data_IF_939551323773
#
_entry.id   IF_939551323773
#
_cell.length_a   1.000
_cell.length_b   1.000
_cell.length_c   1.000
_cell.angle_alpha   90.00
_cell.angle_beta   90.00
_cell.angle_gamma   90.00
#
_symmetry.space_group_name_H-M   'P 1'
#
loop_
_entity.id
_entity.type
_entity.pdbx_description
1 polymer ?
#
# COMPACT_ATOMS: atom_id res chain seq x y z
N UNK A 1 -69.80 27.88 -13.31
CA UNK A 1 -69.07 28.22 -14.58
C UNK A 1 -67.43 27.69 -14.60
N UNK A 2 -67.24 26.68 -15.05
CA UNK A 2 -66.99 26.09 -15.88
C UNK A 2 -66.20 26.58 -16.75
N UNK A 3 -64.79 25.28 -16.94
CA UNK A 3 -63.96 24.99 -18.17
C UNK A 3 -62.75 26.42 -18.26
N UNK A 4 -61.90 26.04 -17.86
CA UNK A 4 -60.80 25.25 -19.13
C UNK A 4 -59.75 25.95 -20.08
N UNK A 5 -59.15 25.61 -20.19
CA UNK A 5 -58.13 26.22 -21.55
C UNK A 5 -57.04 24.86 -22.04
N UNK A 6 -57.20 24.15 -22.42
CA UNK A 6 -56.05 22.95 -23.00
C UNK A 6 -55.29 23.62 -23.65
N UNK A 7 -54.18 23.14 -24.43
CA UNK A 7 -53.55 23.07 -25.72
C UNK A 7 -52.23 22.65 -25.71
N UNK A 8 -51.91 21.37 -26.54
CA UNK A 8 -50.50 20.50 -26.52
C UNK A 8 -49.42 21.06 -27.91
N UNK A 9 -48.60 20.27 -27.64
CA UNK A 9 -47.55 19.28 -28.68
C UNK A 9 -45.82 19.56 -28.29
N UNK A 10 -45.39 19.10 -27.64
CA UNK A 10 -45.18 17.94 -28.71
C UNK A 10 -43.54 17.90 -29.52
N UNK A 11 -42.28 17.56 -29.28
CA UNK A 11 -41.38 16.78 -30.52
C UNK A 11 -40.16 16.88 -29.60
N UNK A 12 -39.47 15.75 -29.45
CA UNK A 12 -38.89 14.98 -30.15
C UNK A 12 -37.64 14.83 -29.99
N UNK A 13 -37.30 13.66 -29.53
CA UNK A 13 -35.45 13.39 -29.77
C UNK A 13 -34.88 12.45 -29.08
N UNK A 14 -34.74 11.08 -29.55
CA UNK A 14 -33.97 9.81 -29.07
C UNK A 14 -32.55 10.21 -29.48
N UNK A 15 -31.47 10.59 -28.19
CA UNK A 15 -30.34 10.49 -28.02
C UNK A 15 -29.57 9.51 -27.41
N UNK A 16 -29.35 8.40 -27.40
CA UNK A 16 -28.70 7.31 -27.45
C UNK A 16 -27.08 7.38 -26.71
N UNK A 17 -26.70 7.03 -25.52
CA UNK A 17 -25.52 7.55 -24.89
C UNK A 17 -25.41 6.62 -24.33
N UNK A 18 -24.89 5.39 -24.64
CA UNK A 18 -23.94 4.41 -23.18
C UNK A 18 -23.17 4.85 -22.97
N UNK A 19 -22.47 4.54 -21.49
CA UNK A 19 -21.87 4.98 -20.88
C UNK A 19 -21.67 5.47 -19.79
N UNK A 20 -23.00 5.06 -19.08
CA UNK A 20 -23.29 5.23 -17.50
C UNK A 20 -22.26 4.54 -16.71
N UNK A 21 -21.00 5.07 -16.67
CA UNK A 21 -19.82 4.35 -15.66
C UNK A 21 -20.56 4.24 -14.53
N UNK A 22 -21.19 2.81 -14.29
CA UNK A 22 -21.71 2.44 -12.85
C UNK A 22 -20.63 2.45 -11.65
N UNK A 23 -20.42 3.91 -11.30
CA UNK A 23 -19.58 4.17 -9.81
C UNK A 23 -20.77 3.67 -8.73
N UNK A 24 -20.67 2.37 -8.48
CA UNK A 24 -21.54 2.16 -7.67
C UNK A 24 -20.90 2.66 -6.21
N UNK A 25 -22.50 3.47 -5.80
CA UNK A 25 -22.01 4.82 -4.53
C UNK A 25 -21.90 3.82 -2.92
N UNK A 26 -20.96 2.70 -3.34
CA UNK A 26 -20.65 1.96 -2.52
C UNK A 26 -20.04 2.55 -1.26
N UNK A 27 -20.24 3.00 -0.08
CA UNK A 27 -19.54 3.86 0.60
C UNK A 27 -17.88 3.32 1.28
N UNK A 28 -17.07 3.46 0.84
CA UNK A 28 -15.60 2.80 1.46
C UNK A 28 -16.33 2.00 2.62
N UNK A 29 -15.38 0.79 2.61
CA UNK A 29 -16.05 0.12 4.20
C UNK A 29 -14.63 0.92 4.82
N UNK A 30 -15.49 1.53 6.20
CA UNK A 30 -14.03 2.39 7.60
C UNK A 30 -13.48 1.00 7.97
N UNK A 31 -12.02 2.15 8.24
CA UNK A 31 -11.36 1.48 8.94
C UNK A 31 -11.28 1.52 10.64
N UNK A 32 -10.06 0.94 10.91
CA UNK A 32 -10.15 1.69 12.75
C UNK A 32 -8.35 1.10 13.11
N UNK A 33 -8.65 1.85 14.65
CA UNK A 33 -7.43 1.81 14.89
C UNK A 33 -6.79 0.41 15.09
N UNK A 34 -7.54 -0.87 15.44
CA UNK A 34 -6.88 -2.01 15.39
C UNK A 34 -6.05 -2.69 14.66
N UNK A 35 -6.55 -2.35 13.45
CA UNK A 35 -6.06 -2.51 11.71
C UNK A 35 -4.40 -1.71 11.47
N UNK A 36 -4.06 -1.35 12.55
CA UNK A 36 -3.14 -0.45 12.66
C UNK A 36 -1.76 -1.45 12.04
N UNK A 37 -0.99 -1.56 10.82
CA UNK A 37 0.09 -2.04 10.32
C UNK A 37 1.59 -1.88 11.14
N UNK A 38 1.64 -0.97 12.16
CA UNK A 38 3.02 -0.56 12.45
C UNK A 38 3.70 -1.24 12.71
N UNK A 39 3.29 -2.40 14.12
CA UNK A 39 3.96 -3.08 14.52
C UNK A 39 4.32 -4.05 13.13
N UNK A 40 3.91 -4.08 12.13
CA UNK A 40 4.14 -5.14 10.55
C UNK A 40 5.26 -4.33 9.88
N UNK A 41 5.50 -3.10 9.91
CA UNK A 41 6.82 -2.10 9.43
C UNK A 41 7.67 -2.56 9.57
N UNK A 42 8.81 -3.13 8.89
CA UNK A 42 10.38 -3.45 9.18
C UNK A 42 10.91 -2.17 9.17
N UNK A 43 10.67 -1.15 10.20
CA UNK A 43 11.08 0.16 10.46
C UNK A 43 12.86 0.40 9.92
N UNK A 44 13.42 -0.43 10.52
CA UNK A 44 14.90 -0.19 10.42
C UNK A 44 15.55 -0.27 9.00
N UNK A 45 14.58 -0.82 7.90
CA UNK A 45 14.91 -0.88 6.57
C UNK A 45 14.19 -0.61 5.76
N UNK A 46 13.41 0.68 5.70
CA UNK A 46 12.24 1.85 5.43
C UNK A 46 14.03 2.43 4.38
N UNK A 47 13.46 2.67 3.07
CA UNK A 47 14.63 3.86 2.21
C UNK A 47 13.55 4.68 1.70
N UNK A 48 14.35 5.75 1.50
CA UNK A 48 13.91 7.10 0.49
C UNK A 48 14.68 7.57 -0.51
N UNK A 49 14.26 8.01 -1.75
CA UNK A 49 15.03 9.09 -2.43
C UNK A 49 14.33 10.27 -2.82
N UNK A 50 15.39 10.78 -2.77
CA UNK A 50 15.00 12.79 -2.85
C UNK A 50 14.57 13.14 -1.49
N UNK A 51 15.27 12.75 -0.31
CA UNK A 51 14.73 13.06 1.19
C UNK A 51 15.84 13.87 1.66
N UNK A 52 15.52 15.40 2.04
CA UNK A 52 16.46 16.22 2.68
C UNK A 52 17.38 15.92 4.10
N UNK A 53 16.07 15.09 4.77
CA UNK A 53 16.44 14.22 6.13
C UNK A 53 17.36 13.75 6.37
N UNK A 54 18.17 13.52 7.33
CA UNK A 54 18.78 12.25 7.33
C UNK A 54 18.72 10.89 7.70
N UNK A 55 19.24 10.12 6.55
CA UNK A 55 18.72 8.87 6.32
C UNK A 55 17.68 7.69 6.99
N UNK A 56 17.88 7.59 8.45
CA UNK A 56 17.62 7.43 9.83
C UNK A 56 16.70 7.93 10.10
N UNK A 57 16.07 9.41 9.87
CA UNK A 57 14.76 9.27 10.03
C UNK A 57 13.85 9.40 9.37
N UNK A 58 13.93 8.55 8.16
CA UNK A 58 12.35 8.19 7.55
C UNK A 58 11.47 6.98 8.48
N UNK A 59 12.36 6.57 9.20
CA UNK A 59 11.56 5.66 10.09
C UNK A 59 10.39 6.48 11.19
N UNK A 60 10.85 7.59 11.57
CA UNK A 60 10.17 8.33 12.24
C UNK A 60 8.75 8.80 11.79
N UNK A 61 8.87 8.76 10.56
CA UNK A 61 7.10 9.21 9.69
C UNK A 61 6.06 8.16 9.84
N UNK A 62 6.81 6.99 10.37
CA UNK A 62 5.73 5.80 10.74
C UNK A 62 5.67 6.23 12.16
N UNK A 63 4.69 6.76 13.09
CA UNK A 63 4.56 6.98 14.40
C UNK A 63 3.68 5.75 14.88
N UNK A 64 4.15 5.33 16.39
CA UNK A 64 2.89 4.85 16.89
C UNK A 64 1.63 5.27 16.99
N UNK A 65 0.98 4.55 17.79
CA UNK A 65 -0.49 5.28 18.34
C UNK A 65 0.44 6.39 19.20
N UNK A 66 0.64 5.78 20.40
CA UNK A 66 0.45 6.93 21.16
C UNK A 66 1.29 8.28 20.72
N UNK A 67 2.37 8.27 19.90
CA UNK A 67 3.23 9.20 19.06
C UNK A 67 2.34 9.89 17.82
N UNK A 68 1.38 9.56 17.77
CA UNK A 68 0.59 9.99 16.73
C UNK A 68 0.13 11.05 15.82
N UNK A 69 0.16 11.96 17.58
CA UNK A 69 -0.20 13.22 17.09
C UNK A 69 0.97 14.02 16.85
N UNK A 70 2.46 13.88 16.71
CA UNK A 70 3.77 14.58 16.72
C UNK A 70 3.77 15.01 15.59
N UNK A 71 4.73 16.47 15.61
CA UNK A 71 4.69 17.10 14.38
C UNK A 71 5.83 17.14 14.08
N UNK A 72 7.15 16.39 14.62
CA UNK A 72 8.25 15.81 14.22
C UNK A 72 8.61 14.72 14.29
N UNK A 73 10.04 14.81 13.67
CA UNK A 73 10.57 15.76 12.85
C UNK A 73 9.31 16.08 11.41
N UNK A 74 9.83 16.64 10.59
CA UNK A 74 9.01 16.92 9.06
C UNK A 74 9.80 16.35 7.93
N UNK A 75 9.42 15.37 7.61
CA UNK A 75 10.07 14.82 6.31
C UNK A 75 9.80 15.47 4.81
N UNK A 76 10.88 15.85 5.08
CA UNK A 76 10.88 16.66 3.21
C UNK A 76 11.64 16.34 1.98
N UNK A 77 11.30 16.55 0.99
CA UNK A 77 11.62 16.04 0.09
C UNK A 77 12.75 17.15 -0.32
N UNK A 78 13.76 16.55 -1.08
CA UNK A 78 15.21 17.16 -2.00
C UNK A 78 15.00 18.07 -3.25
N UNK A 79 15.16 19.45 -3.11
CA UNK A 79 15.28 20.26 -4.23
C UNK A 79 13.98 20.07 -5.10
N UNK A 80 13.37 18.96 -5.09
CA UNK A 80 11.67 19.24 -5.85
C UNK A 80 10.83 18.18 -4.70
N UNK A 81 9.92 18.52 -5.54
CA UNK A 81 8.27 17.70 -4.87
C UNK A 81 8.29 16.40 -4.64
N UNK A 82 8.94 15.43 -5.50
CA UNK A 82 9.36 14.29 -5.25
C UNK A 82 10.04 13.66 -4.35
N UNK A 83 9.05 12.59 -4.21
CA UNK A 83 10.05 11.47 -2.91
C UNK A 83 9.01 10.49 -2.80
N UNK A 84 10.61 9.34 -3.23
CA UNK A 84 9.87 7.75 -2.95
C UNK A 84 10.35 7.55 -1.71
N UNK A 85 9.30 6.25 -1.19
CA UNK A 85 9.40 5.81 0.42
C UNK A 85 9.18 4.44 0.15
N UNK A 86 10.11 3.69 0.29
CA UNK A 86 10.45 2.23 0.06
C UNK A 86 10.05 1.36 1.72
N UNK A 87 8.72 0.74 1.74
CA UNK A 87 8.36 0.24 3.24
C UNK A 87 8.11 -1.67 3.15
N UNK A 88 9.26 -2.00 3.70
CA UNK A 88 9.27 -3.42 4.05
C UNK A 88 8.25 -3.92 5.01
N UNK A 89 7.54 -5.06 5.02
CA UNK A 89 6.92 -5.66 6.01
C UNK A 89 7.55 -6.81 6.76
N UNK A 90 7.49 -6.82 7.67
CA UNK A 90 8.31 -8.47 8.42
C UNK A 90 7.48 -9.60 8.46
N UNK A 91 8.17 -10.05 7.37
CA UNK A 91 7.69 -11.87 7.71
C UNK A 91 6.15 -12.43 7.45
N UNK A 92 5.59 -11.17 6.93
CA UNK A 92 4.01 -11.50 6.65
C UNK A 92 3.43 -10.73 5.30
N UNK A 93 2.35 -11.20 4.80
CA UNK A 93 1.87 -10.77 3.35
C UNK A 93 0.64 -9.82 3.99
N UNK A 94 0.43 -8.55 3.80
CA UNK A 94 -0.59 -7.16 4.20
C UNK A 94 -1.48 -7.57 2.54
N UNK A 95 -2.89 -6.90 3.72
CA UNK A 95 -3.37 -6.50 2.37
C UNK A 95 -3.81 -5.03 2.94
N UNK A 96 -3.74 -4.30 1.84
CA UNK A 96 -3.65 -2.66 2.53
C UNK A 96 -5.18 -2.16 2.28
N UNK A 97 -5.62 -1.89 3.59
CA UNK A 97 -7.37 -1.21 3.46
C UNK A 97 -6.82 0.68 3.48
N UNK A 98 -6.12 1.28 3.90
CA UNK A 98 -6.16 2.66 3.74
C UNK A 98 -4.74 3.13 4.18
N UNK A 99 -4.16 3.99 3.48
CA UNK A 99 -3.53 5.08 3.64
C UNK A 99 -3.85 5.81 4.71
N UNK A 100 -3.17 6.72 5.98
CA UNK A 100 -3.26 7.87 6.47
C UNK A 100 -2.61 8.53 6.24
N UNK A 101 -2.71 9.85 6.02
CA UNK A 101 -1.51 10.90 5.79
C UNK A 101 -1.64 12.10 6.50
N UNK A 102 -0.54 12.83 7.20
CA UNK A 102 -0.66 14.00 7.56
C UNK A 102 0.43 14.62 6.94
N UNK A 103 -0.24 15.89 6.07
CA UNK A 103 1.20 17.04 5.58
C UNK A 103 0.69 17.86 5.60
N UNK A 104 1.82 18.81 5.03
CA UNK A 104 1.54 20.18 5.49
C UNK A 104 0.13 20.38 4.58
N UNK A 105 -0.67 21.39 4.76
CA UNK A 105 -2.27 21.56 4.12
C UNK A 105 -2.15 23.13 3.04
N UNK A 106 -1.44 23.49 3.30
CA UNK A 106 -0.96 25.04 2.41
C UNK A 106 -0.17 24.58 1.40
N UNK A 107 1.51 25.17 1.63
CA UNK A 107 2.21 25.34 0.53
C UNK A 107 2.67 24.20 -0.57
N UNK A 108 3.34 23.67 0.95
CA UNK A 108 4.22 22.27 0.75
C UNK A 108 3.43 20.53 0.65
N UNK A 109 2.35 20.91 0.04
CA UNK A 109 0.78 19.53 0.48
C UNK A 109 0.98 19.09 -0.66
N UNK A 110 1.14 17.53 -0.27
CA UNK A 110 1.41 16.63 -1.52
C UNK A 110 -0.10 16.55 -2.32
N UNK A 111 0.16 16.16 -4.05
CA UNK A 111 -0.96 16.06 -4.47
C UNK A 111 -1.49 14.88 -4.85
N UNK A 112 -0.35 14.49 -5.86
CA UNK A 112 -0.47 12.76 -6.36
C UNK A 112 0.83 12.13 -5.89
N UNK A 113 -0.19 10.60 -5.25
CA UNK A 113 0.40 9.58 -4.78
C UNK A 113 0.29 8.69 -5.29
N UNK A 114 1.28 7.98 -6.02
CA UNK A 114 1.25 6.84 -6.52
C UNK A 114 2.05 5.86 -5.98
N UNK A 115 1.26 4.33 -6.21
CA UNK A 115 1.59 3.27 -5.27
C UNK A 115 2.13 1.83 -5.85
N UNK A 116 2.96 1.55 -5.72
CA UNK A 116 3.15 0.10 -6.05
C UNK A 116 3.71 -1.00 -5.48
N UNK A 117 3.50 -2.42 -5.15
CA UNK A 117 3.71 -3.71 -4.55
C UNK A 117 4.87 -4.37 -5.02
N UNK A 118 5.39 -4.79 -3.91
CA UNK A 118 6.39 -5.74 -4.37
C UNK A 118 7.54 -5.54 -5.15
N UNK A 119 7.63 -4.28 -5.28
CA UNK A 119 8.78 -4.10 -6.54
C UNK A 119 9.43 -2.88 -6.08
N UNK A 120 10.63 -3.02 -5.40
CA UNK A 120 11.39 -2.43 -4.50
C UNK A 120 12.63 -1.65 -4.68
N UNK A 121 12.25 -1.89 -6.36
CA UNK A 121 13.18 -1.35 -7.57
C UNK A 121 12.67 0.00 -8.04
N UNK A 122 11.61 0.14 -7.77
CA UNK A 122 11.02 1.93 -7.94
C UNK A 122 11.77 2.70 -7.82
N UNK A 123 12.21 3.57 -9.16
CA UNK A 123 12.61 4.91 -8.98
C UNK A 123 12.08 6.08 -9.44
N UNK A 124 12.61 6.97 -9.90
CA UNK A 124 12.03 8.20 -11.07
C UNK A 124 11.85 7.61 -12.15
N UNK A 125 13.26 7.23 -12.70
CA UNK A 125 13.37 6.67 -14.15
C UNK A 125 12.02 5.98 -14.39
N UNK A 126 11.84 4.88 -13.35
CA UNK A 126 11.07 3.58 -13.51
C UNK A 126 9.23 3.99 -13.18
N UNK A 127 8.68 4.73 -12.28
CA UNK A 127 7.85 5.42 -12.23
C UNK A 127 7.13 5.81 -13.06
N UNK A 128 8.23 6.39 -14.23
CA UNK A 128 7.56 6.86 -15.56
C UNK A 128 6.64 6.51 -16.11
N UNK A 129 7.73 4.52 -16.15
CA UNK A 129 7.38 3.95 -16.89
C UNK A 129 6.65 2.55 -16.41
N UNK A 130 6.60 2.38 -15.27
CA UNK A 130 5.67 1.24 -14.67
C UNK A 130 4.66 1.87 -14.35
N UNK A 131 3.08 1.46 -14.57
CA UNK A 131 2.32 1.73 -14.19
C UNK A 131 1.74 1.19 -12.67
N UNK A 132 1.32 2.55 -11.99
CA UNK A 132 1.41 2.15 -10.50
C UNK A 132 -0.36 1.46 -10.04
N UNK A 133 -0.44 1.26 -9.29
CA UNK A 133 -1.10 -0.27 -8.86
C UNK A 133 -2.46 0.79 -8.36
N UNK A 134 -2.52 1.88 -7.94
CA UNK A 134 -3.21 2.34 -7.50
C UNK A 134 -2.68 4.68 -7.59
N UNK A 135 -3.59 5.29 -7.63
CA UNK A 135 -2.99 6.67 -7.72
C UNK A 135 -4.08 7.44 -6.46
N UNK A 136 -3.38 7.81 -6.00
CA UNK A 136 -4.18 8.99 -4.70
C UNK A 136 -3.84 10.27 -4.97
N UNK A 137 -5.04 10.62 -5.41
CA UNK A 137 -5.58 12.35 -5.14
C UNK A 137 -5.74 13.15 -4.00
N UNK A 138 -4.40 13.21 -3.15
CA UNK A 138 -4.23 13.95 -1.92
C UNK A 138 -4.91 15.51 -1.94
N UNK A 139 -6.01 15.57 -0.87
CA UNK A 139 -6.47 17.20 -1.18
C UNK A 139 -5.63 18.04 0.10
N UNK A 140 -5.75 19.48 -0.59
CA UNK A 140 -4.86 20.35 0.25
C UNK A 140 -5.50 20.59 1.32
N UNK A 141 -4.81 19.40 2.73
CA UNK A 141 -5.57 19.46 3.87
C UNK A 141 -4.64 18.86 4.90
N UNK A 142 -4.24 19.62 5.82
CA UNK A 142 -3.38 19.30 7.13
C UNK A 142 -2.25 20.37 7.92
N UNK A 143 -1.61 20.38 8.47
CA UNK A 143 -0.76 21.03 9.12
C UNK A 143 -0.59 22.21 7.98
N UNK A 144 -0.30 23.83 8.87
CA UNK A 144 -0.16 25.24 8.64
C UNK A 144 1.06 25.46 8.35
N UNK A 145 1.89 26.03 7.27
CA UNK A 145 3.02 26.13 7.12
C UNK A 145 3.91 26.87 7.87
N UNK A 146 4.68 27.10 7.83
CA UNK A 146 6.06 27.22 9.25
C UNK A 146 7.46 27.47 8.64
N UNK A 147 8.14 28.89 9.56
CA UNK A 147 9.30 29.47 8.82
C UNK A 147 10.65 28.31 9.54
N UNK A 148 10.42 27.91 10.52
CA UNK A 148 11.73 27.15 11.21
C UNK A 148 10.99 26.10 11.67
N UNK A 149 11.53 24.54 11.43
CA UNK A 149 10.71 23.38 12.58
C UNK A 149 10.63 24.05 13.69
N UNK A 150 11.71 24.60 14.33
CA UNK A 150 11.37 25.11 15.41
C UNK A 150 10.45 25.69 16.32
N UNK A 151 9.41 26.48 15.40
CA UNK A 151 7.88 27.00 15.60
C UNK A 151 7.00 26.31 15.74
N UNK A 152 7.35 24.65 15.26
CA UNK A 152 5.96 23.77 15.15
C UNK A 152 6.02 23.32 16.59
N UNK A 153 4.57 23.77 17.01
CA UNK A 153 4.27 22.56 17.80
C UNK A 153 4.20 21.09 17.93
N UNK A 154 5.46 20.72 19.05
CA UNK A 154 5.70 19.58 19.00
C UNK A 154 4.24 18.21 18.71
N UNK A 155 3.14 18.60 19.28
CA UNK A 155 1.89 18.06 19.27
C UNK A 155 1.12 18.44 19.04
N UNK A 156 0.06 18.64 17.89
CA UNK A 156 -1.03 19.32 17.70
C UNK A 156 -2.65 18.03 17.33
N UNK A 157 -3.04 18.34 18.74
CA UNK A 157 -4.53 17.50 18.92
C UNK A 157 -5.41 17.51 17.65
N UNK A 158 -5.62 17.85 16.34
CA UNK A 158 -6.11 18.03 15.46
C UNK A 158 -6.43 16.99 14.11
N UNK A 159 -7.62 16.32 14.60
CA UNK A 159 -8.18 15.28 12.95
C UNK A 159 -8.15 15.83 12.53
N UNK A 160 -8.58 17.04 12.09
CA UNK A 160 -9.09 17.56 10.72
C UNK A 160 -7.62 17.59 10.03
N UNK A 161 -6.42 17.53 10.57
CA UNK A 161 -5.56 17.68 10.17
C UNK A 161 -4.56 16.12 9.13
N UNK A 162 -5.31 15.36 9.36
CA UNK A 162 -5.25 14.01 8.97
C UNK A 162 -5.76 13.89 7.26
N UNK A 163 -5.32 12.94 6.48
CA UNK A 163 -6.45 12.55 5.42
C UNK A 163 -6.61 11.11 5.43
N UNK A 164 -7.55 10.41 5.21
CA UNK A 164 -7.43 9.10 5.11
C UNK A 164 -8.12 8.84 3.85
N UNK A 165 -7.27 7.91 2.75
CA UNK A 165 -7.08 7.45 1.54
C UNK A 165 -7.78 5.84 1.68
N UNK A 166 -9.25 5.47 1.42
CA UNK A 166 -9.09 4.35 1.29
C UNK A 166 -8.71 3.80 0.15
N UNK A 167 -8.26 2.46 0.27
CA UNK A 167 -7.59 1.72 -0.69
C UNK A 167 -8.46 0.47 -1.87
N UNK A 168 -8.05 0.27 -3.02
CA UNK A 168 -9.18 -0.50 -2.98
C UNK A 168 -8.41 -2.24 -2.82
N UNK A 169 -9.24 -2.53 -1.55
CA UNK A 169 -8.71 -3.70 -0.87
C UNK A 169 -8.21 -5.08 -1.42
N UNK A 170 -8.64 -5.42 -2.83
CA UNK A 170 -8.69 -6.75 -3.71
C UNK A 170 -7.21 -6.50 -4.69
N UNK A 171 -7.53 -4.88 -5.42
CA UNK A 171 -5.41 -4.83 -5.45
C UNK A 171 -4.37 -4.92 -4.97
N UNK A 172 -4.66 -4.44 -3.39
CA UNK A 172 -3.17 -4.34 -2.63
C UNK A 172 -3.31 -5.37 -1.36
N UNK A 173 -3.47 -6.53 -1.88
CA UNK A 173 -3.37 -7.99 -1.43
C UNK A 173 -2.24 -8.59 -1.78
N UNK A 174 -1.32 -8.92 -0.50
CA UNK A 174 -0.19 -10.06 -0.92
C UNK A 174 1.05 -8.82 -0.73
N UNK A 175 1.20 -7.88 -0.34
CA UNK A 175 1.72 -6.76 -0.40
C UNK A 175 2.81 -6.70 1.11
N UNK A 176 4.22 -7.43 0.33
CA UNK A 176 5.66 -7.86 0.82
C UNK A 176 6.34 -6.52 1.45
N UNK A 177 6.43 -5.60 0.11
CA UNK A 177 6.61 -4.71 -0.15
C UNK A 177 5.95 -3.41 -0.71
N UNK A 178 5.77 -2.49 -0.12
CA UNK A 178 5.25 -0.89 -0.30
C UNK A 178 6.16 -0.08 -0.80
N UNK A 179 5.68 0.46 -2.12
CA UNK A 179 6.34 1.73 -2.72
C UNK A 179 5.51 3.07 -2.40
N UNK A 180 5.59 3.62 -1.92
CA UNK A 180 5.05 5.14 -2.24
C UNK A 180 5.67 6.17 -3.03
N UNK A 181 5.20 6.97 -3.85
CA UNK A 181 5.97 8.16 -4.64
C UNK A 181 5.18 9.36 -4.66
N UNK A 182 4.77 10.73 -3.88
CA UNK A 182 4.62 11.27 -3.91
C UNK A 182 5.44 11.98 -5.25
N UNK A 183 4.07 12.36 -6.35
CA UNK A 183 4.86 12.80 -7.62
C UNK A 183 5.01 13.88 -8.19
N UNK A 184 3.66 15.21 -7.41
CA UNK A 184 3.86 16.32 -7.29
C UNK A 184 3.28 17.35 -6.00
N UNK A 185 2.67 18.38 -5.78
CA UNK A 185 2.47 18.79 -4.59
C UNK A 185 1.26 19.80 -5.43
N UNK A 186 0.37 20.54 -4.61
CA UNK A 186 -0.64 22.35 -4.70
C UNK A 186 0.21 22.96 -4.74
N UNK A 187 0.21 24.02 -5.45
CA UNK A 187 0.77 25.21 -5.23
C UNK A 187 1.74 25.19 -6.81
N UNK A 188 2.79 26.17 -6.02
CA UNK A 188 4.52 26.51 -6.94
C UNK A 188 5.61 26.49 -6.18
N UNK A 189 5.15 25.94 -4.74
CA UNK A 189 6.30 25.51 -4.07
C UNK A 189 7.33 23.96 -4.37
N UNK A 190 8.41 24.35 -4.34
CA UNK A 190 9.04 23.03 -5.16
C UNK A 190 9.47 21.84 -4.21
N UNK A 191 8.78 21.99 -2.70
CA UNK A 191 9.66 20.96 -2.17
C UNK A 191 7.79 20.24 -1.32
N UNK A 192 8.02 18.90 -1.31
CA UNK A 192 6.85 18.24 -0.29
C UNK A 192 6.87 17.78 1.49
N UNK A 193 6.12 18.24 2.10
CA UNK A 193 6.20 18.07 3.64
C UNK A 193 5.51 16.86 3.84
N UNK A 194 5.94 16.30 4.56
CA UNK A 194 5.04 15.09 5.74
C UNK A 194 5.42 14.77 6.87
N UNK A 195 4.45 15.30 7.92
CA UNK A 195 4.59 14.53 9.52
C UNK A 195 4.08 13.43 9.75
N UNK A 196 3.42 12.84 9.14
CA UNK A 196 3.28 10.98 9.50
C UNK A 196 2.54 10.40 8.09
N UNK A 197 2.73 9.38 7.97
CA UNK A 197 1.92 8.34 7.57
C UNK A 197 1.83 6.78 8.34
N UNK A 198 0.19 6.55 8.53
CA UNK A 198 -0.08 5.21 9.07
C UNK A 198 -0.93 4.42 8.02
N UNK A 199 -0.55 3.19 8.09
CA UNK A 199 -1.15 2.04 6.98
C UNK A 199 -2.04 1.36 8.16
N UNK A 200 -2.99 1.24 7.10
CA UNK A 200 -4.30 0.29 7.65
C UNK A 200 -4.29 -1.34 7.14
N UNK A 201 -4.67 -2.36 7.57
CA UNK A 201 -4.80 -3.31 6.60
C UNK A 201 -4.86 -4.54 7.98
N UNK A 202 -5.43 -5.70 7.06
CA UNK A 202 -4.95 -7.37 7.54
C UNK A 202 -3.44 -7.56 7.03
N UNK A 203 -2.75 -8.86 8.00
CA UNK A 203 -1.63 -9.35 7.60
C UNK A 203 -2.15 -10.43 8.64
N UNK A 204 -0.90 -11.61 6.90
CA UNK A 204 -1.20 -12.61 7.73
C UNK A 204 0.37 -13.29 7.63
N UNK A 205 0.94 -14.01 8.63
CA UNK A 205 2.08 -14.04 8.86
C UNK A 205 2.92 -15.55 8.36
N UNK A 206 3.89 -15.01 7.33
CA UNK A 206 4.87 -15.86 6.48
C UNK A 206 5.37 -17.21 7.28
N UNK A 207 4.75 -18.23 7.65
CA UNK A 207 5.41 -19.10 8.56
C UNK A 207 6.31 -19.85 7.47
N UNK A 208 7.59 -19.87 7.90
CA UNK A 208 8.94 -20.12 7.37
C UNK A 208 8.73 -21.72 8.05
N UNK A 209 7.92 -22.79 8.34
CA UNK A 209 7.85 -24.16 8.49
C UNK A 209 8.61 -24.32 7.09
N UNK A 210 10.03 -24.74 7.56
CA UNK A 210 10.84 -25.64 6.42
C UNK A 210 9.75 -27.04 6.22
N UNK A 211 9.18 -27.23 4.90
CA UNK A 211 8.54 -28.78 5.34
C UNK A 211 9.70 -29.84 5.04
N UNK A 212 10.04 -30.61 5.62
CA UNK A 212 11.27 -31.19 5.51
C UNK A 212 10.21 -32.52 4.88
N UNK A 213 10.54 -32.22 3.45
CA UNK A 213 10.18 -33.28 2.87
C UNK A 213 11.18 -34.49 3.58
N UNK A 214 11.04 -35.49 4.46
CA UNK A 214 11.28 -36.73 4.26
C UNK A 214 10.75 -37.44 3.41
N UNK A 215 11.82 -37.63 2.01
CA UNK A 215 11.69 -38.45 1.45
C UNK A 215 12.71 -39.41 1.77
N UNK A 216 11.29 -40.41 2.11
CA UNK A 216 12.10 -42.27 2.39
C UNK A 216 12.22 -42.12 1.06
N UNK A 217 13.52 -42.31 0.96
CA UNK A 217 14.14 -42.96 -0.42
C UNK A 217 15.07 -44.23 0.02
N UNK A 218 14.76 -44.24 1.15
CA UNK A 218 15.44 -46.47 0.86
C UNK A 218 14.31 -47.33 0.69
N UNK A 219 14.95 -47.66 -0.23
CA UNK A 219 14.40 -49.04 -1.01
C UNK A 219 14.38 -49.86 0.43
N UNK A 220 13.12 -50.29 0.40
CA UNK A 220 12.85 -51.06 1.15
C UNK A 220 13.88 -52.88 1.03
N UNK A 221 14.72 -53.55 1.52
CA UNK A 221 14.96 -54.38 0.42
C UNK A 221 14.19 -55.86 0.71
N UNK A 222 13.08 -55.87 2.13
CA UNK A 222 12.04 -56.88 1.80
C UNK A 222 10.62 -56.35 0.83
N UNK A 223 11.12 -55.76 0.04
CA UNK A 223 9.80 -55.00 -1.06
C UNK A 223 9.86 -55.75 -2.34
N UNK A 224 11.30 -56.22 -2.88
CA UNK A 224 11.53 -57.28 -3.72
C UNK A 224 11.18 -58.64 -3.68
N UNK A 225 10.48 -58.99 -4.42
CA UNK A 225 10.39 -60.48 -4.56
C UNK A 225 11.58 -60.84 -5.26
N UNK A 226 12.23 -61.81 -4.26
CA UNK A 226 13.18 -62.44 -5.04
C UNK A 226 12.34 -63.34 -6.28
N UNK A 227 12.97 -63.40 -7.41
CA UNK A 227 12.49 -64.25 -8.80
C UNK A 227 13.25 -65.10 -8.83
N UNK A 228 13.39 -66.24 -8.47
CA UNK A 228 14.78 -67.25 -8.44
C UNK A 228 14.71 -68.31 -7.52
N UNK A 229 13.44 -69.05 -8.42
CA UNK A 229 12.60 -69.99 -7.96
C UNK A 229 12.53 -71.00 -9.41
N UNK A 230 13.41 -71.36 -9.83
CA UNK A 230 13.63 -72.62 -10.95
C UNK A 230 15.09 -72.84 -11.24
N UNK A 231 14.52 -74.21 -9.95
CA UNK A 231 14.57 -75.69 -10.52
C UNK A 231 16.32 -76.19 -11.54
N UNK A 232 16.93 -76.97 -10.58
CA UNK A 232 17.53 -77.91 -11.10
C UNK A 232 17.39 -78.89 -11.37
N UNK A 233 17.79 -79.89 -12.65
CA UNK A 233 17.04 -81.15 -12.93
C UNK A 233 18.35 -81.72 -12.32
N UNK A 234 17.98 -82.86 -11.43
CA UNK A 234 18.95 -83.79 -11.01
C UNK A 234 19.28 -84.97 -12.29
N UNK A 235 20.44 -85.03 -12.75
CA UNK A 235 20.94 -85.87 -13.57
C UNK A 235 21.63 -87.14 -12.14
N UNK A 236 21.03 -88.01 -12.03
CA UNK A 236 22.06 -89.42 -11.43
C UNK A 236 22.65 -90.13 -12.45
N UNK A 237 23.72 -90.78 -11.67
CA UNK A 237 24.91 -91.58 -12.65
C UNK A 237 24.26 -92.45 -13.44
N UNK A 238 25.31 -93.03 -14.57
CA UNK A 238 25.75 -94.50 -14.91
C UNK A 238 26.75 -93.69 -15.77
#
# INVERSE_FOLDING_TARGET
>A
MSCEHEHSHSHGGHGSGAGGHDHSHVAPIPTNSAQSLWRKIDHPHITALSMSNPREEIQKLFKSPEDRYSTKPVIKSDCDAQLIIHIPFVNCNVKLFSIIIRSNGESYCPKTIRLWKNDATIDFDSAVSKRPLFTIEHPQVGLADFEAEDDLDDVVESESTFVEHFLPRHVLTGVQHLTIFVEDIHGDEEESHLHSIELRGEFTELTKDPIITLYESAANPADHKNLNAEEAPNYSSV
#
